data_IF_035696531342
#
_entry.id   IF_035696531342
#
_cell.length_a   1.000
_cell.length_b   1.000
_cell.length_c   1.000
_cell.angle_alpha   90.00
_cell.angle_beta   90.00
_cell.angle_gamma   90.00
#
_symmetry.space_group_name_H-M   'P 1'
#
loop_
_entity.id
_entity.type
_entity.pdbx_description
1 polymer ?
#
# COMPACT_ATOMS: atom_id res chain seq x y z
N UNK A 1 -21.71 6.56 -20.28
CA UNK A 1 -21.86 6.97 -21.63
C UNK A 1 -20.81 6.85 -22.26
N UNK A 2 -19.74 6.15 -23.10
CA UNK A 2 -18.53 6.57 -23.48
C UNK A 2 -18.90 6.92 -24.97
N UNK A 3 -18.40 8.07 -25.45
CA UNK A 3 -18.69 8.23 -27.14
C UNK A 3 -17.72 7.26 -27.53
N UNK A 4 -17.93 6.47 -27.79
CA UNK A 4 -16.83 5.47 -29.07
C UNK A 4 -16.51 5.67 -30.38
N UNK A 5 -16.17 6.62 -30.76
CA UNK A 5 -16.17 7.65 -32.03
C UNK A 5 -14.43 6.92 -32.65
N UNK A 6 -13.45 6.71 -32.09
CA UNK A 6 -12.02 6.20 -32.35
C UNK A 6 -11.77 4.74 -32.13
N UNK A 7 -11.63 4.00 -32.79
CA UNK A 7 -11.08 2.37 -32.92
C UNK A 7 -9.80 2.14 -32.50
N UNK A 8 -8.89 3.07 -32.44
CA UNK A 8 -8.04 3.13 -31.64
C UNK A 8 -7.63 4.30 -30.85
N UNK A 9 -6.81 4.19 -29.37
CA UNK A 9 -6.48 4.60 -28.35
C UNK A 9 -4.99 4.82 -28.14
N UNK A 10 -4.49 6.02 -28.14
CA UNK A 10 -2.83 5.70 -28.04
C UNK A 10 -2.21 5.02 -26.41
N UNK A 11 -1.28 4.09 -26.26
CA UNK A 11 -1.21 3.44 -25.25
C UNK A 11 0.20 3.17 -24.99
N UNK A 12 1.05 3.48 -23.75
CA UNK A 12 2.15 2.82 -23.44
C UNK A 12 2.15 1.14 -23.38
N UNK A 13 2.86 0.60 -23.99
CA UNK A 13 3.03 -0.47 -23.37
C UNK A 13 3.94 -0.60 -22.60
N UNK A 14 3.68 -1.29 -20.94
CA UNK A 14 5.04 -1.49 -20.51
C UNK A 14 5.05 -2.88 -19.78
N UNK A 15 6.16 -4.06 -20.09
CA UNK A 15 6.47 -4.79 -19.43
C UNK A 15 6.86 -5.04 -17.96
N UNK A 16 5.47 -5.36 -16.98
CA UNK A 16 5.79 -5.60 -15.63
C UNK A 16 5.12 -6.98 -14.93
N UNK A 17 5.63 -7.17 -14.05
CA UNK A 17 5.13 -8.43 -13.35
C UNK A 17 3.64 -8.34 -12.53
N UNK A 18 3.28 -9.35 -12.46
CA UNK A 18 2.06 -9.13 -11.49
C UNK A 18 2.21 -8.15 -10.21
N UNK A 19 3.05 -8.15 -9.56
CA UNK A 19 3.59 -7.31 -8.38
C UNK A 19 3.53 -6.00 -8.81
N UNK A 20 4.77 -5.59 -9.99
CA UNK A 20 4.53 -4.47 -10.30
C UNK A 20 3.65 -4.02 -10.70
N UNK A 21 2.42 -4.29 -11.88
CA UNK A 21 1.42 -3.87 -11.79
C UNK A 21 0.35 -3.61 -10.75
N UNK A 22 0.63 -4.51 -9.79
CA UNK A 22 -0.35 -4.03 -8.36
C UNK A 22 0.14 -3.04 -7.92
N UNK A 23 1.82 -3.09 -7.96
CA UNK A 23 1.84 -1.95 -7.06
C UNK A 23 1.78 -0.24 -7.95
N UNK A 24 1.87 -0.47 -9.37
CA UNK A 24 1.45 0.43 -10.31
C UNK A 24 -0.09 1.34 -9.85
N UNK A 25 -0.80 0.08 -9.85
CA UNK A 25 -2.41 0.00 -9.89
C UNK A 25 -2.49 1.04 -8.31
N UNK A 26 -2.41 0.09 -7.12
CA UNK A 26 -2.52 0.96 -5.90
C UNK A 26 -1.89 2.42 -5.60
N UNK A 27 -0.59 2.53 -6.26
CA UNK A 27 0.14 3.87 -6.26
C UNK A 27 -0.27 5.43 -7.10
N UNK A 28 -1.03 4.86 -8.42
CA UNK A 28 -2.06 5.57 -8.84
C UNK A 28 -3.27 5.73 -8.54
N UNK A 29 -3.96 4.90 -7.89
CA UNK A 29 -5.51 4.90 -7.63
C UNK A 29 -5.31 6.42 -6.27
N UNK A 30 -3.88 5.95 -5.81
CA UNK A 30 -3.58 6.86 -4.59
C UNK A 30 -3.57 8.53 -4.56
N UNK A 31 -3.40 8.91 -6.17
CA UNK A 31 -2.87 10.13 -6.80
C UNK A 31 -4.31 10.76 -7.20
N UNK A 32 -5.39 10.27 -6.92
CA UNK A 32 -6.77 10.60 -7.27
C UNK A 32 -7.46 11.73 -6.25
N UNK A 33 -7.84 12.70 -6.45
CA UNK A 33 -8.04 14.05 -6.18
C UNK A 33 -9.38 14.02 -5.42
N UNK A 34 -10.20 12.91 -5.84
CA UNK A 34 -11.39 12.68 -5.32
C UNK A 34 -11.49 11.12 -4.67
N UNK A 35 -10.30 11.04 -3.95
CA UNK A 35 -10.64 9.89 -2.77
C UNK A 35 -11.50 10.14 -1.65
N UNK A 36 -12.88 9.41 -1.18
CA UNK A 36 -13.49 9.52 -0.15
C UNK A 36 -12.47 8.88 0.76
N UNK A 37 -12.40 8.91 2.17
CA UNK A 37 -11.83 8.82 3.09
C UNK A 37 -11.72 7.03 3.34
N UNK A 38 -12.88 6.40 3.22
CA UNK A 38 -12.72 4.80 2.96
C UNK A 38 -11.88 4.16 1.55
N UNK A 39 -11.94 4.98 0.64
CA UNK A 39 -10.82 4.78 -0.61
C UNK A 39 -9.70 5.03 -0.64
N UNK A 40 -9.29 6.11 0.43
CA UNK A 40 -7.93 6.32 0.81
C UNK A 40 -7.43 5.22 1.82
N UNK A 41 -8.02 5.29 2.83
CA UNK A 41 -7.93 3.65 3.76
C UNK A 41 -7.84 1.84 2.83
N UNK A 42 -8.21 2.08 1.98
CA UNK A 42 -8.48 1.08 0.84
C UNK A 42 -7.49 1.14 0.01
N UNK A 43 -7.06 2.30 -0.19
CA UNK A 43 -6.00 2.55 -1.08
C UNK A 43 -4.68 2.21 -0.38
N UNK A 44 -4.29 2.59 0.82
CA UNK A 44 -3.01 2.54 2.59
C UNK A 44 -3.44 0.64 1.98
N UNK A 45 -4.42 0.01 2.66
CA UNK A 45 -4.05 -1.15 2.42
C UNK A 45 -3.61 -1.81 1.48
N UNK A 46 -3.92 -1.91 -0.08
CA UNK A 46 -3.64 -2.22 -0.77
C UNK A 46 -2.43 -2.04 -1.27
N UNK A 47 -1.90 -0.72 -0.99
CA UNK A 47 -0.13 -0.28 -1.29
C UNK A 47 0.53 -0.96 -0.20
N UNK A 48 -0.24 -1.17 1.16
CA UNK A 48 1.20 -1.95 1.95
C UNK A 48 0.72 -3.41 1.54
N UNK A 49 0.09 -4.23 1.86
CA UNK A 49 -0.54 -5.23 1.02
C UNK A 49 0.30 -5.75 -0.53
N UNK A 50 0.43 -4.66 -1.29
CA UNK A 50 1.44 -5.09 -2.69
C UNK A 50 2.95 -5.20 -2.79
N UNK A 51 3.36 -4.33 -1.18
CA UNK A 51 4.92 -4.44 -1.12
C UNK A 51 5.30 -5.21 -0.18
N UNK A 52 4.29 -5.42 0.87
CA UNK A 52 4.60 -6.91 1.58
C UNK A 52 4.01 -7.77 1.01
N UNK A 53 3.88 -7.89 -0.86
CA UNK A 53 3.35 -8.98 -0.99
C UNK A 53 3.81 -10.64 -0.94
N UNK A 54 5.13 -10.25 -1.01
CA UNK A 54 6.31 -11.49 -1.26
C UNK A 54 6.97 -12.02 0.06
N UNK A 55 6.76 -11.27 1.23
CA UNK A 55 7.03 -11.64 2.62
C UNK A 55 6.39 -12.68 3.18
N UNK A 56 6.99 -14.15 3.41
CA UNK A 56 6.02 -15.08 4.04
C UNK A 56 5.67 -14.90 5.43
N UNK A 57 6.37 -14.15 6.12
CA UNK A 57 5.49 -13.66 7.56
C UNK A 57 4.46 -13.35 7.50
N UNK A 58 4.54 -11.75 6.56
CA UNK A 58 3.46 -10.87 6.41
C UNK A 58 1.75 -12.38 5.40
N UNK A 59 2.71 -12.86 4.41
CA UNK A 59 0.96 -13.47 4.11
C UNK A 59 0.91 -15.08 5.45
N UNK A 60 1.47 -15.64 6.13
CA UNK A 60 0.86 -15.96 6.56
C UNK A 60 0.09 -15.23 8.03
N UNK A 61 -0.12 -14.48 7.83
CA UNK A 61 -0.90 -13.31 8.85
C UNK A 61 -2.71 -13.66 8.63
N UNK A 62 -2.49 -13.53 7.24
CA UNK A 62 -4.16 -14.15 7.30
C UNK A 62 -4.19 -13.87 5.63
N UNK A 63 -5.46 -14.71 5.15
CA UNK A 63 -5.80 -14.70 3.43
C UNK A 63 -6.38 -13.68 2.82
N UNK A 64 -6.82 -12.63 3.56
CA UNK A 64 -6.95 -11.36 2.77
C UNK A 64 -5.66 -9.94 3.15
N UNK A 65 -5.81 -8.92 2.06
CA UNK A 65 -5.12 -7.61 2.93
C UNK A 65 -5.51 -7.03 3.74
N UNK A 66 -6.99 -6.60 4.28
CA UNK A 66 -7.13 -6.53 5.38
C UNK A 66 -6.84 -6.80 6.97
N UNK A 67 -7.15 -8.40 6.41
CA UNK A 67 -6.61 -9.55 7.51
C UNK A 67 -5.34 -9.23 7.86
N UNK A 68 -4.48 -9.40 7.10
CA UNK A 68 -3.23 -9.16 7.48
C UNK A 68 -2.31 -8.29 8.16
N UNK A 69 -2.88 -6.85 7.41
CA UNK A 69 -2.56 -5.56 7.82
C UNK A 69 -3.28 -5.34 9.15
N UNK A 70 -4.44 -6.22 9.50
CA UNK A 70 -4.91 -5.99 11.10
C UNK A 70 -4.43 -6.42 11.82
N UNK A 71 -4.09 -7.94 11.60
CA UNK A 71 -2.83 -8.90 12.55
C UNK A 71 -1.38 -8.49 12.55
N UNK A 72 -0.90 -7.57 11.60
CA UNK A 72 0.40 -6.77 11.65
C UNK A 72 0.37 -5.94 12.94
N UNK A 73 -0.95 -5.17 12.29
CA UNK A 73 -0.83 -4.03 13.74
C UNK A 73 -0.94 -4.51 14.43
N UNK A 74 -1.87 -5.45 14.92
CA UNK A 74 -2.15 -6.11 15.95
C UNK A 74 -0.76 -6.48 17.07
N UNK A 75 -0.03 -6.91 16.42
CA UNK A 75 1.51 -8.11 17.12
C UNK A 75 2.29 -6.63 17.13
N UNK A 76 2.31 -5.60 16.18
CA UNK A 76 3.23 -4.36 16.49
C UNK A 76 2.55 -3.81 17.64
N UNK A 77 1.70 -3.48 17.56
CA UNK A 77 1.00 -2.88 19.46
C UNK A 77 1.13 -3.48 20.58
N UNK A 78 1.09 -5.15 20.20
CA UNK A 78 1.11 -5.92 21.25
C UNK A 78 2.71 -5.89 21.85
N UNK A 79 3.46 -6.08 20.61
CA UNK A 79 5.35 -5.44 21.22
C UNK A 79 5.31 -3.93 22.30
N UNK A 80 4.89 -3.41 21.27
CA UNK A 80 4.94 -1.70 21.99
C UNK A 80 4.48 -1.34 23.32
N UNK A 81 3.07 -2.02 23.36
CA UNK A 81 2.42 -1.69 24.70
C UNK A 81 2.74 -3.11 25.89
N UNK A 82 3.78 -3.93 25.50
CA UNK A 82 4.32 -4.99 26.28
C UNK A 82 5.54 -4.17 27.00
N UNK A 83 6.62 -3.44 25.68
CA UNK A 83 8.01 -2.62 26.33
C UNK A 83 7.56 -1.77 26.96
N UNK A 84 6.23 -0.92 26.97
CA UNK A 84 5.76 0.38 27.92
C UNK A 84 5.26 -0.12 29.14
N UNK A 85 4.95 -1.47 29.40
CA UNK A 85 4.80 -1.63 30.62
C UNK A 85 5.73 -2.60 31.46
N UNK A 86 6.74 -2.70 30.75
CA UNK A 86 8.26 -3.19 31.06
C UNK A 86 8.44 -4.70 31.24
N UNK A 87 7.21 -5.03 29.97
CA UNK A 87 7.25 -6.71 29.91
C UNK A 87 8.39 -7.28 29.35
N UNK A 88 8.69 -8.48 29.63
CA UNK A 88 9.49 -8.76 28.70
C UNK A 88 8.98 -9.73 27.43
N UNK A 89 9.77 -8.85 26.30
CA UNK A 89 9.56 -9.25 25.23
C UNK A 89 10.13 -10.66 24.34
N UNK A 90 9.98 -11.50 23.74
CA UNK A 90 10.65 -12.68 22.80
C UNK A 90 11.41 -11.60 22.07
N UNK A 91 12.76 -12.15 22.12
CA UNK A 91 13.49 -12.09 21.03
C UNK A 91 12.96 -11.76 19.50
N UNK A 92 12.24 -12.71 19.50
CA UNK A 92 12.09 -13.07 17.89
C UNK A 92 10.41 -12.05 17.53
N UNK A 93 9.69 -11.65 18.89
CA UNK A 93 8.95 -11.17 18.32
C UNK A 93 9.32 -9.29 18.20
N UNK A 94 10.65 -9.40 18.54
CA UNK A 94 11.42 -7.91 19.04
C UNK A 94 11.76 -7.85 17.03
N UNK A 95 12.35 -9.06 16.88
CA UNK A 95 12.98 -9.04 15.64
C UNK A 95 11.91 -8.98 14.35
N UNK A 96 10.69 -9.64 14.34
CA UNK A 96 9.80 -9.07 13.63
C UNK A 96 9.31 -7.78 13.62
N UNK A 97 9.27 -7.41 14.59
CA UNK A 97 8.82 -5.83 14.80
C UNK A 97 9.52 -5.06 14.54
N UNK A 98 10.95 -5.03 14.75
CA UNK A 98 12.08 -3.72 14.00
C UNK A 98 11.95 -4.06 12.14
N UNK A 99 11.60 -5.69 11.85
CA UNK A 99 11.84 -5.85 10.45
C UNK A 99 10.49 -5.12 10.07
N UNK A 100 9.42 -5.27 10.28
CA UNK A 100 8.05 -4.93 9.56
C UNK A 100 7.97 -3.08 9.44
N UNK A 101 8.74 -2.40 11.21
CA UNK A 101 8.28 -1.26 11.04
C UNK A 101 9.10 -0.89 10.33
N UNK A 102 10.37 -1.48 9.90
CA UNK A 102 11.42 -0.23 9.05
C UNK A 102 11.07 -0.44 7.35
N UNK A 103 10.35 -1.53 7.77
CA UNK A 103 9.62 -2.04 6.02
C UNK A 103 8.34 -0.69 5.68
N UNK A 104 7.92 -0.77 6.46
CA UNK A 104 6.52 0.21 6.59
C UNK A 104 7.37 1.68 6.39
N UNK A 105 8.11 2.13 7.13
CA UNK A 105 8.84 3.52 7.10
C UNK A 105 9.09 3.61 5.88
N UNK A 106 10.27 2.49 4.99
CA UNK A 106 10.42 2.17 3.51
C UNK A 106 9.25 2.71 2.56
N UNK A 107 8.14 1.80 2.82
CA UNK A 107 7.18 2.09 1.96
C UNK A 107 6.59 3.08 2.14
N UNK A 108 6.43 3.99 3.12
CA UNK A 108 6.00 5.56 2.99
C UNK A 108 6.77 6.63 3.18
N UNK A 109 8.09 6.16 2.84
CA UNK A 109 9.03 7.32 2.42
C UNK A 109 9.01 6.72 0.52
N UNK A 110 8.93 6.08 0.14
CA UNK A 110 9.36 5.97 -1.14
C UNK A 110 7.94 5.86 -2.05
N UNK A 111 7.12 6.74 -0.95
CA UNK A 111 6.06 7.18 -1.64
C UNK A 111 5.61 8.28 -3.05
N UNK A 112 5.38 8.37 -4.56
CA UNK A 112 5.62 9.33 -5.00
C UNK A 112 5.15 10.76 -4.03
N UNK A 113 6.02 11.45 -4.24
CA UNK A 113 4.95 13.18 -4.35
C UNK A 113 3.89 12.78 -4.74
N UNK A 114 2.65 14.18 -4.53
CA UNK A 114 1.34 14.22 -5.09
C UNK A 114 2.16 14.97 -6.41
N UNK A 115 1.44 14.29 -7.40
CA UNK A 115 1.60 14.69 -8.75
C UNK A 115 0.60 16.41 -8.81
N UNK A 116 0.85 17.10 -9.19
CA UNK A 116 -0.22 17.97 -9.70
C UNK A 116 -0.55 17.36 -10.85
N UNK A 117 -2.05 17.31 -10.61
CA UNK A 117 -2.65 16.85 -12.20
C UNK A 117 -2.99 18.27 -12.87
N UNK A 118 -1.98 18.05 -14.17
CA UNK A 118 -2.72 19.14 -15.10
C UNK A 118 -4.32 19.15 -15.41
N UNK A 119 -5.26 19.92 -14.87
CA UNK A 119 -6.15 19.60 -14.56
C UNK A 119 -6.34 20.57 -16.94
N UNK A 120 -7.39 19.98 -17.05
CA UNK A 120 -7.44 20.07 -18.45
C UNK A 120 -8.36 21.20 -18.55
N UNK A 121 -7.44 22.55 -19.09
CA UNK A 121 -7.77 24.07 -19.39
C UNK A 121 -7.89 23.95 -21.24
N UNK A 122 -9.57 24.03 -21.49
CA UNK A 122 -9.55 23.98 -22.96
C UNK A 122 -8.96 25.58 -23.03
N UNK A 123 -8.10 25.53 -23.93
CA UNK A 123 -7.56 26.75 -25.30
C UNK A 123 -8.69 27.98 -25.00
N UNK A 124 -9.16 28.90 -24.75
CA UNK A 124 -9.89 29.51 -24.96
C UNK A 124 -9.42 30.76 -26.59
#
# INVERSE_FOLDING_TARGET
>A
MQELGQPQVAARIVDATDLQARRMAAAKNMQREDLSAVEEVAGIVELVDAELGEEPDYLALGDGPVQRLKALLGRLDSVRASKERGSEVRPEAEALFHKFMEQLETIFTALPRPVEWPCYRPAR
#
